data_IF_429457472274
#
_entry.id   IF_429457472274
#
_cell.length_a   1.000
_cell.length_b   1.000
_cell.length_c   1.000
_cell.angle_alpha   90.00
_cell.angle_beta   90.00
_cell.angle_gamma   90.00
#
_symmetry.space_group_name_H-M   'P 1'
#
loop_
_entity.id
_entity.type
_entity.pdbx_description
1 polymer ?
#
# COMPACT_ATOMS: atom_id res chain seq x y z
N UNK A 1 -12.68 -9.65 6.50
CA UNK A 1 -12.55 -9.22 4.96
C UNK A 1 -11.28 -8.42 5.74
N UNK A 2 -10.09 -8.03 4.58
CA UNK A 2 -8.72 -7.50 5.40
C UNK A 2 -8.99 -6.03 5.64
N UNK A 3 -10.15 -5.63 5.42
CA UNK A 3 -10.26 -4.01 5.94
C UNK A 3 -10.68 -4.02 7.07
N UNK A 4 -12.11 -4.99 7.22
CA UNK A 4 -12.60 -5.40 9.04
C UNK A 4 -11.29 -5.54 9.34
N UNK A 5 -10.39 -5.96 9.33
CA UNK A 5 -9.44 -6.61 10.77
C UNK A 5 -8.36 -5.42 10.64
N UNK A 6 -8.26 -4.48 9.45
CA UNK A 6 -7.36 -3.45 9.66
C UNK A 6 -8.36 -2.67 10.24
N UNK A 7 -8.91 -2.16 9.94
CA UNK A 7 -9.55 -0.99 10.84
C UNK A 7 -10.37 -1.16 12.23
N UNK A 8 -10.46 -2.51 12.54
CA UNK A 8 -10.40 -2.99 13.95
C UNK A 8 -9.49 -2.80 14.84
N UNK A 9 -7.96 -3.17 14.21
CA UNK A 9 -7.10 -3.28 14.53
C UNK A 9 -6.43 -2.10 15.08
N UNK A 10 -6.70 -1.44 13.86
CA UNK A 10 -6.20 0.25 14.19
C UNK A 10 -7.02 1.15 15.11
N UNK A 11 -8.18 0.68 15.50
CA UNK A 11 -8.90 1.31 16.20
C UNK A 11 -8.96 0.75 17.85
N UNK A 12 -8.33 -0.54 17.95
CA UNK A 12 -7.65 -1.16 19.49
C UNK A 12 -6.61 -0.33 20.02
N UNK A 13 -5.54 -0.15 18.71
CA UNK A 13 -4.65 0.31 19.18
C UNK A 13 -4.36 2.30 19.67
N UNK A 14 -5.33 2.68 18.65
CA UNK A 14 -5.39 4.22 18.97
C UNK A 14 -6.39 4.51 19.68
N UNK A 15 -6.51 5.24 20.93
CA UNK A 15 -7.64 5.56 21.66
C UNK A 15 -8.04 7.09 21.04
N UNK A 16 -7.72 7.48 20.58
CA UNK A 16 -8.19 8.93 20.04
C UNK A 16 -8.74 8.87 18.50
N UNK A 17 -9.93 9.14 18.29
CA UNK A 17 -11.14 9.03 17.58
C UNK A 17 -10.34 9.05 16.15
N UNK A 18 -9.44 9.68 15.79
CA UNK A 18 -9.32 10.12 14.30
C UNK A 18 -7.86 9.40 13.81
N UNK A 19 -7.15 9.26 14.83
CA UNK A 19 -5.89 8.49 14.41
C UNK A 19 -5.72 7.78 13.56
N UNK A 20 -6.86 6.37 13.67
CA UNK A 20 -6.88 5.11 13.06
C UNK A 20 -7.19 4.80 12.21
N UNK A 21 -7.72 6.61 11.08
CA UNK A 21 -8.25 6.33 9.51
C UNK A 21 -6.99 6.47 9.12
N UNK A 22 -5.82 7.68 9.87
CA UNK A 22 -4.73 7.58 8.61
C UNK A 22 -3.84 6.52 9.01
N UNK A 23 -3.93 5.68 10.18
CA UNK A 23 -2.83 4.28 9.87
C UNK A 23 -3.79 3.37 8.86
N UNK A 24 -5.29 3.35 8.54
CA UNK A 24 -6.04 2.25 7.68
C UNK A 24 -5.73 2.80 6.62
N UNK A 25 -5.60 4.08 6.33
CA UNK A 25 -4.90 4.69 4.70
C UNK A 25 -3.60 4.37 4.07
N UNK A 26 -2.41 4.61 5.29
CA UNK A 26 -1.52 4.00 5.39
C UNK A 26 -1.00 2.44 4.92
N UNK A 27 -2.06 1.86 4.70
CA UNK A 27 -2.35 0.46 4.39
C UNK A 27 -1.51 0.68 2.69
N UNK A 28 -1.88 1.86 2.26
CA UNK A 28 -1.41 2.25 0.76
C UNK A 28 0.12 1.56 0.54
N UNK A 29 1.06 1.91 1.80
CA UNK A 29 2.52 1.54 1.37
C UNK A 29 2.22 -0.21 1.08
N UNK A 30 1.55 -0.95 1.79
CA UNK A 30 1.61 -2.38 1.33
C UNK A 30 1.28 -3.04 0.12
N UNK A 31 0.19 -1.97 -0.24
CA UNK A 31 -0.36 -1.82 -1.77
C UNK A 31 0.33 -1.79 -2.50
N UNK A 32 1.32 -0.66 -2.51
CA UNK A 32 2.20 -0.37 -3.47
C UNK A 32 3.36 -0.94 -3.83
N UNK A 33 3.86 -1.61 -2.71
CA UNK A 33 4.71 -2.69 -2.52
C UNK A 33 4.20 -4.37 -3.66
N UNK A 34 2.82 -4.39 -3.67
CA UNK A 34 2.30 -5.33 -3.93
C UNK A 34 2.54 -5.14 -5.76
N UNK A 35 1.98 -3.46 -5.78
CA UNK A 35 1.48 -2.80 -7.21
C UNK A 35 3.13 -2.99 -8.15
N UNK A 36 4.69 -2.40 -7.25
CA UNK A 36 5.54 -2.20 -7.95
C UNK A 36 5.99 -4.10 -8.16
N UNK A 37 5.95 -4.72 -6.98
CA UNK A 37 6.31 -6.12 -7.62
C UNK A 37 5.68 -6.41 -9.04
N UNK A 38 4.45 -6.83 -9.04
CA UNK A 38 3.87 -6.71 -10.59
C UNK A 38 4.02 -6.29 -11.20
N UNK A 39 4.70 -4.72 -11.38
CA UNK A 39 5.21 -3.74 -12.83
C UNK A 39 6.49 -4.67 -12.81
N UNK A 40 7.33 -4.76 -12.17
CA UNK A 40 8.42 -5.31 -11.94
C UNK A 40 8.66 -7.05 -12.85
N UNK A 41 7.49 -7.62 -12.38
CA UNK A 41 7.36 -8.93 -13.32
C UNK A 41 7.26 -8.69 -14.29
N UNK A 42 6.09 -7.63 -14.59
CA UNK A 42 5.55 -7.38 -16.32
C UNK A 42 6.48 -6.72 -17.08
N UNK A 43 7.38 -6.07 -16.82
CA UNK A 43 8.46 -5.49 -17.20
C UNK A 43 9.80 -6.60 -17.62
N UNK A 44 9.94 -7.68 -16.55
CA UNK A 44 11.03 -8.48 -16.49
C UNK A 44 10.47 -9.99 -17.67
N UNK A 45 9.07 -10.16 -17.83
CA UNK A 45 8.22 -11.05 -18.50
C UNK A 45 8.27 -10.30 -19.80
N UNK A 46 7.78 -9.22 -20.46
CA UNK A 46 7.85 -8.67 -21.82
C UNK A 46 9.24 -7.88 -22.30
N UNK A 47 9.97 -7.83 -21.45
CA UNK A 47 11.61 -6.44 -21.95
C UNK A 47 11.18 -5.39 -22.13
N UNK A 48 10.23 -5.16 -21.00
CA UNK A 48 9.92 -3.11 -21.23
C UNK A 48 10.78 -2.55 -20.98
N UNK A 49 11.35 -1.90 -21.51
CA UNK A 49 12.63 -0.86 -21.02
C UNK A 49 12.00 0.63 -20.39
N UNK A 50 11.26 1.13 -20.98
CA UNK A 50 10.72 2.53 -20.65
C UNK A 50 9.69 2.85 -19.13
N UNK A 51 10.24 3.71 -18.44
CA UNK A 51 10.06 4.17 -17.22
C UNK A 51 8.47 4.05 -17.17
N UNK A 52 7.85 3.59 -16.14
CA UNK A 52 6.46 3.95 -16.08
C UNK A 52 6.31 5.00 -15.37
N UNK A 53 7.17 5.79 -14.87
CA UNK A 53 7.09 6.94 -13.86
C UNK A 53 7.78 8.17 -14.63
N UNK A 54 6.91 9.86 -15.21
CA UNK A 54 7.77 10.64 -15.17
C UNK A 54 8.30 11.26 -14.19
N UNK A 55 9.60 11.81 -14.48
CA UNK A 55 10.62 12.56 -13.63
C UNK A 55 10.24 14.57 -14.01
N UNK A 56 9.97 14.78 -12.27
CA UNK A 56 9.16 15.15 -11.40
C UNK A 56 10.90 16.49 -10.76
N UNK A 57 11.39 17.05 -11.82
CA UNK A 57 13.02 17.72 -11.19
C UNK A 57 12.42 19.34 -10.46
N UNK A 58 11.78 19.37 -9.74
CA UNK A 58 11.00 20.44 -8.92
C UNK A 58 11.99 20.93 -7.66
N UNK A 59 12.75 20.07 -7.12
CA UNK A 59 13.74 20.22 -5.73
C UNK A 59 14.99 20.42 -5.99
N UNK A 60 15.96 21.05 -5.26
CA UNK A 60 17.20 21.04 -5.44
C UNK A 60 17.59 19.49 -4.95
N UNK A 61 17.29 18.69 -5.37
CA UNK A 61 17.82 17.02 -4.77
C UNK A 61 17.34 16.03 -5.78
N UNK A 62 18.50 14.93 -5.73
CA UNK A 62 18.30 13.98 -6.61
C UNK A 62 17.31 12.82 -6.08
N UNK A 63 17.29 13.02 -4.58
CA UNK A 63 16.93 12.09 -3.54
C UNK A 63 14.88 12.52 -3.69
N UNK A 64 14.53 13.51 -3.80
CA UNK A 64 13.54 14.57 -3.43
C UNK A 64 13.06 14.56 -5.27
N UNK A 65 13.80 14.21 -5.86
CA UNK A 65 13.21 14.12 -7.20
C UNK A 65 12.64 12.92 -7.62
N UNK A 66 13.90 11.70 -6.98
CA UNK A 66 13.36 10.54 -7.32
C UNK A 66 11.92 9.79 -6.51
N UNK A 67 11.83 10.39 -5.37
CA UNK A 67 10.63 10.16 -4.60
C UNK A 67 9.34 10.65 -4.64
N UNK A 68 9.40 11.93 -4.67
CA UNK A 68 7.81 12.54 -5.16
C UNK A 68 7.57 11.32 -6.22
N UNK A 69 8.06 11.59 -7.57
CA UNK A 69 7.01 10.56 -8.62
C UNK A 69 6.71 9.40 -7.91
N UNK A 70 7.24 8.46 -7.33
CA UNK A 70 7.32 7.36 -6.77
C UNK A 70 5.72 7.21 -5.58
N UNK A 71 5.82 8.32 -4.83
CA UNK A 71 5.06 8.93 -3.72
C UNK A 71 3.18 9.14 -4.69
N UNK A 72 3.64 9.75 -6.14
CA UNK A 72 2.41 10.28 -6.50
C UNK A 72 2.11 8.80 -7.37
N UNK A 73 2.72 8.51 -8.01
CA UNK A 73 2.05 7.26 -9.03
C UNK A 73 2.12 6.12 -8.47
N UNK A 74 2.51 5.83 -7.15
CA UNK A 74 2.45 3.99 -6.25
C UNK A 74 1.48 4.53 -5.41
N UNK A 75 1.90 5.88 -4.24
CA UNK A 75 0.87 5.22 -3.14
C UNK A 75 -0.41 6.08 -3.14
N UNK A 76 -0.06 7.44 -3.78
CA UNK A 76 -1.48 8.06 -3.60
C UNK A 76 -3.31 7.70 -4.69
N UNK A 77 -2.73 6.73 -5.77
CA UNK A 77 -3.96 6.02 -6.09
C UNK A 77 -4.31 5.18 -5.21
N UNK A 78 -3.25 4.54 -4.08
CA UNK A 78 -3.91 3.36 -3.12
C UNK A 78 -4.82 4.31 -1.85
N UNK A 79 -3.72 5.38 -1.30
CA UNK A 79 -4.21 6.40 -0.96
C UNK A 79 -5.65 6.74 -0.87
N UNK A 80 -6.21 7.24 -2.26
CA UNK A 80 -7.14 7.58 -2.74
C UNK A 80 -8.31 6.34 -2.27
N UNK A 81 -8.08 5.32 -2.33
CA UNK A 81 -8.93 4.08 -2.88
C UNK A 81 -9.49 3.77 -1.55
N UNK A 82 -7.81 3.77 -0.33
CA UNK A 82 -8.42 3.80 0.95
C UNK A 82 -9.45 4.55 1.42
N UNK A 83 -8.90 6.10 1.43
CA UNK A 83 -9.78 7.04 1.95
C UNK A 83 -11.57 6.85 1.49
N UNK A 84 -11.74 6.72 -0.18
CA UNK A 84 -12.83 6.75 -0.32
C UNK A 84 -13.78 5.16 -0.06
N UNK A 85 -13.08 4.49 0.23
CA UNK A 85 -13.54 2.85 0.72
C UNK A 85 -13.67 2.65 2.11
N UNK A 86 -12.94 3.58 2.52
CA UNK A 86 -12.99 3.25 4.57
C UNK A 86 -14.04 4.47 4.91
N UNK A 87 -12.96 5.70 4.62
CA UNK A 87 -12.81 6.78 5.24
C UNK A 87 -14.24 7.45 5.00
N UNK A 88 -14.54 7.88 3.60
CA UNK A 88 -15.50 8.73 2.99
C UNK A 88 -16.64 8.06 3.53
N UNK A 89 -17.69 9.21 3.80
CA UNK A 89 -18.82 9.25 4.19
C UNK A 89 -19.06 7.73 5.41
N UNK A 90 -18.00 7.69 6.22
CA UNK A 90 -18.18 6.64 7.39
C UNK A 90 -18.13 5.11 6.82
N UNK A 91 -17.88 4.59 5.50
CA UNK A 91 -17.74 3.53 5.01
C UNK A 91 -17.60 2.44 5.65
N UNK A 92 -16.69 2.81 6.98
CA UNK A 92 -16.07 1.62 7.85
C UNK A 92 -16.87 0.84 8.61
N UNK A 93 -18.10 2.05 8.86
CA UNK A 93 -19.02 1.34 9.86
C UNK A 93 -19.97 0.27 9.25
N UNK A 94 -19.64 0.20 7.65
CA UNK A 94 -20.35 -0.64 7.21
C UNK A 94 -19.40 -1.71 7.10
N UNK A 95 -18.63 -1.47 7.04
CA UNK A 95 -17.22 -2.54 6.87
C UNK A 95 -17.33 -3.46 7.95
N UNK A 96 -17.36 -2.70 9.21
CA UNK A 96 -16.91 -3.47 10.14
C UNK A 96 -18.40 -4.16 10.85
N UNK A 97 -19.42 -3.97 9.97
CA UNK A 97 -20.63 -4.62 10.92
C UNK A 97 -20.71 -5.91 9.24
N UNK A 98 -20.41 -5.66 8.39
CA UNK A 98 -20.71 -7.26 7.13
C UNK A 98 -19.51 -7.94 7.25
N UNK A 99 -18.49 -7.50 7.88
CA UNK A 99 -17.22 -8.36 8.06
C UNK A 99 -16.98 -8.82 8.97
N UNK A 100 -16.25 -10.40 9.16
CA UNK A 100 -16.24 -10.66 10.32
C UNK A 100 -14.08 -10.22 10.45
N UNK A 101 -13.72 -9.47 11.41
CA UNK A 101 -12.64 -9.76 11.77
C UNK A 101 -11.60 -10.89 12.55
N UNK A 102 -10.20 -10.94 12.34
CA UNK A 102 -9.35 -11.91 12.94
C UNK A 102 -8.53 -11.40 13.85
N UNK A 103 -8.67 -10.47 14.70
CA UNK A 103 -7.78 -10.07 15.75
C UNK A 103 -6.74 -9.56 15.03
N UNK A 104 -6.69 -8.62 13.78
CA UNK A 104 -5.29 -8.56 13.30
C UNK A 104 -4.43 -9.68 12.70
N UNK A 105 -4.84 -10.76 13.14
CA UNK A 105 -3.95 -11.71 12.23
C UNK A 105 -4.01 -11.99 10.85
N UNK A 106 -4.77 -11.77 9.69
CA UNK A 106 -5.41 -11.38 8.41
C UNK A 106 -4.72 -10.15 7.63
N UNK A 107 -4.08 -9.25 8.64
CA UNK A 107 -3.66 -8.00 8.41
C UNK A 107 -2.29 -8.21 8.60
N UNK A 108 -2.01 -8.76 9.45
CA UNK A 108 -0.30 -8.98 9.79
C UNK A 108 0.19 -9.86 8.68
N UNK A 109 -0.92 -11.06 8.40
CA UNK A 109 -0.31 -12.08 7.44
C UNK A 109 -0.48 -11.25 5.97
N UNK A 110 -0.82 -10.34 5.62
CA UNK A 110 -1.03 -9.47 4.21
C UNK A 110 0.77 -8.41 4.31
N UNK A 111 0.80 -8.22 5.46
CA UNK A 111 1.91 -7.15 5.50
C UNK A 111 3.36 -7.83 5.31
N UNK A 112 2.73 -8.96 6.05
CA UNK A 112 4.12 -10.00 6.29
C UNK A 112 4.18 -10.53 4.04
N UNK A 113 2.95 -10.67 3.87
CA UNK A 113 3.31 -11.23 2.43
C UNK A 113 3.67 -10.20 1.57
N UNK A 114 2.98 -9.21 1.44
CA UNK A 114 3.30 -8.06 0.74
C UNK A 114 4.88 -7.54 0.87
N UNK A 115 5.82 -7.39 1.84
CA UNK A 115 7.05 -7.31 2.07
C UNK A 115 7.87 -8.84 1.44
N UNK A 116 7.61 -9.86 2.32
CA UNK A 116 8.32 -11.00 1.40
C UNK A 116 8.22 -11.37 -0.18
N UNK A 117 6.83 -11.29 -0.95
CA UNK A 117 6.84 -11.18 -2.11
C UNK A 117 7.31 -10.05 -2.87
N UNK A 118 7.49 -8.76 -2.73
CA UNK A 118 8.22 -7.76 -2.78
C UNK A 118 10.20 -8.30 -2.95
N UNK A 119 10.40 -8.79 -2.01
CA UNK A 119 11.66 -8.88 -1.69
C UNK A 119 12.57 -10.33 -2.54
N UNK A 120 11.42 -11.15 -2.52
CA UNK A 120 12.11 -12.66 -3.04
C UNK A 120 12.30 -12.08 -4.35
N UNK A 121 11.73 -11.76 -5.26
CA UNK A 121 11.78 -11.88 -6.67
C UNK A 121 13.10 -11.17 -6.95
N UNK A 122 13.47 -9.69 -6.25
CA UNK A 122 14.44 -8.66 -5.89
C UNK A 122 15.93 -9.69 -6.05
N UNK A 123 15.70 -10.69 -5.03
CA UNK A 123 16.70 -12.01 -4.40
C UNK A 123 17.28 -12.52 -5.74
N UNK A 124 16.21 -13.20 -6.36
CA UNK A 124 15.93 -14.20 -7.62
C UNK A 124 16.70 -13.53 -8.71
N UNK A 125 16.42 -12.45 -9.06
CA UNK A 125 17.18 -11.91 -10.57
C UNK A 125 18.59 -11.10 -10.27
N UNK A 126 18.63 -11.13 -8.45
CA UNK A 126 20.67 -10.55 -8.09
C UNK A 126 21.16 -12.21 -9.07
N UNK A 127 20.80 -13.33 -8.95
CA UNK A 127 21.46 -14.25 -8.80
C UNK A 127 21.14 -15.29 -10.66
N UNK A 128 20.49 -14.84 -11.35
CA UNK A 128 20.58 -15.04 -12.62
C UNK A 128 21.07 -13.98 -13.76
#
# INVERSE_FOLDING_TARGET
MIWSDAILTAQSKKKNSQEWKILVCLFAVFQMLNLAIVIILIKSFFDIRYPITFKIDIFPGRILNSLLPALIFYILPFVLINYFLIVYKDRYKQIIVNYKSYNGKLVLGYIIFSIVSFFLPLLIMKFL
#
